data_IF_891339453188
#
_entry.id   IF_891339453188
#
_cell.length_a   1.000
_cell.length_b   1.000
_cell.length_c   1.000
_cell.angle_alpha   90.00
_cell.angle_beta   90.00
_cell.angle_gamma   90.00
#
_symmetry.space_group_name_H-M   'P 1'
#
loop_
_entity.id
_entity.type
_entity.pdbx_description
1 polymer ?
#
# COMPACT_ATOMS: atom_id res chain seq x y z
N UNK A 1 13.93 0.61 -18.34
CA UNK A 1 12.84 0.97 -17.22
C UNK A 1 13.52 0.89 -16.07
N UNK A 2 14.14 1.66 -15.33
CA UNK A 2 14.77 1.81 -13.89
C UNK A 2 13.56 1.46 -12.81
N UNK A 3 14.55 0.29 -12.32
CA UNK A 3 13.59 -0.16 -11.08
C UNK A 3 13.29 0.91 -10.12
N UNK A 4 11.74 1.46 -10.10
CA UNK A 4 11.76 2.49 -9.43
C UNK A 4 11.96 1.78 -7.88
N UNK A 5 12.35 2.47 -7.19
CA UNK A 5 12.93 2.03 -5.41
C UNK A 5 11.49 1.93 -5.00
N UNK A 6 10.71 1.02 -4.44
CA UNK A 6 9.66 1.14 -4.24
C UNK A 6 10.26 0.88 -2.45
N UNK A 7 9.98 1.83 -1.63
CA UNK A 7 9.95 2.22 -0.15
C UNK A 7 9.17 2.09 0.72
N UNK A 8 8.98 1.43 1.75
CA UNK A 8 7.92 1.32 3.06
C UNK A 8 7.62 2.73 2.85
N UNK A 9 6.43 2.56 2.79
CA UNK A 9 5.94 4.30 3.53
C UNK A 9 5.71 5.17 2.20
N UNK A 10 6.54 4.64 0.95
CA UNK A 10 6.30 5.53 0.05
C UNK A 10 4.91 5.37 -0.78
N UNK A 11 4.70 7.37 -0.52
CA UNK A 11 3.45 7.52 -1.22
C UNK A 11 3.43 7.14 -2.86
N UNK A 12 2.53 6.63 -3.46
CA UNK A 12 2.39 6.52 -4.90
C UNK A 12 0.96 7.43 -5.83
N UNK A 13 0.99 7.06 -6.81
CA UNK A 13 -0.19 7.86 -7.03
C UNK A 13 -1.29 6.47 -7.30
N UNK A 14 -2.53 6.59 -8.19
CA UNK A 14 -3.70 5.91 -8.61
C UNK A 14 -2.70 5.21 -10.07
N UNK A 15 -2.36 5.67 -10.91
CA UNK A 15 -1.80 4.87 -12.00
C UNK A 15 -0.24 3.97 -11.76
N UNK A 16 -0.06 4.29 -10.57
CA UNK A 16 1.26 3.68 -10.46
C UNK A 16 0.65 2.40 -9.34
N UNK A 17 0.04 2.58 -8.65
CA UNK A 17 -1.17 1.84 -7.71
C UNK A 17 -1.97 0.73 -9.16
N UNK A 18 -2.07 1.14 -10.25
CA UNK A 18 -2.96 0.07 -11.19
C UNK A 18 -1.60 -0.25 -11.54
N UNK A 19 -0.08 0.33 -12.21
CA UNK A 19 0.47 -0.78 -12.61
C UNK A 19 1.19 -1.44 -11.67
N UNK A 20 1.11 -1.55 -10.29
CA UNK A 20 2.34 -2.50 -9.31
C UNK A 20 1.37 -3.65 -9.25
N UNK A 21 1.96 -4.76 -8.75
CA UNK A 21 1.68 -5.97 -8.34
C UNK A 21 1.48 -5.72 -6.81
N UNK A 22 0.64 -6.94 -6.81
CA UNK A 22 0.01 -6.99 -5.32
C UNK A 22 1.87 -7.62 -4.53
N UNK A 23 2.89 -8.29 -4.69
CA UNK A 23 4.26 -8.38 -4.43
C UNK A 23 4.91 -7.18 -4.62
N UNK A 24 4.57 -5.98 -5.30
CA UNK A 24 5.18 -4.67 -4.98
C UNK A 24 4.84 -3.75 -4.62
N UNK A 25 3.18 -3.61 -4.20
CA UNK A 25 2.38 -3.03 -3.27
C UNK A 25 2.89 -3.39 -2.04
N UNK A 26 3.23 -4.45 -1.32
CA UNK A 26 3.44 -5.40 -0.21
C UNK A 26 4.84 -4.92 0.57
N UNK A 27 5.86 -4.11 -0.64
CA UNK A 27 6.88 -3.68 -0.15
C UNK A 27 6.99 -2.22 -0.11
N UNK A 28 5.50 -1.54 0.02
CA UNK A 28 5.63 -0.10 -0.17
C UNK A 28 5.02 -0.28 1.84
N UNK A 29 4.39 -1.82 1.75
CA UNK A 29 3.19 -1.70 3.12
C UNK A 29 4.50 -2.16 4.18
N UNK A 30 4.46 -1.65 5.69
CA UNK A 30 5.34 -1.66 6.46
C UNK A 30 5.64 -3.26 7.28
N UNK A 31 6.61 -3.44 7.65
CA UNK A 31 6.48 -4.99 8.16
C UNK A 31 5.52 -5.18 8.77
N UNK A 32 5.07 -4.35 9.63
CA UNK A 32 4.00 -4.66 10.89
C UNK A 32 2.39 -4.59 10.12
N UNK A 33 2.34 -4.37 8.78
CA UNK A 33 1.23 -4.26 8.42
C UNK A 33 0.71 -4.93 6.88
N UNK A 34 2.55 -5.59 6.78
CA UNK A 34 2.63 -6.69 5.51
C UNK A 34 1.83 -7.84 5.94
N UNK A 35 1.51 -8.31 6.78
CA UNK A 35 1.23 -9.68 7.37
C UNK A 35 -0.72 -9.80 7.21
N UNK A 36 -1.09 -7.65 7.11
CA UNK A 36 -2.55 -7.98 7.57
C UNK A 36 -2.53 -6.92 5.81
N UNK A 37 -2.08 -7.02 4.71
CA UNK A 37 -2.35 -6.73 3.79
C UNK A 37 -2.71 -7.49 2.79
N UNK A 38 -4.30 -7.21 2.14
CA UNK A 38 -4.84 -8.40 1.25
C UNK A 38 -4.69 -8.81 0.20
N UNK A 39 -3.69 -7.90 -0.09
CA UNK A 39 -3.78 -7.75 -1.77
C UNK A 39 -4.49 -6.94 -2.25
N UNK A 40 -3.79 -6.26 -3.59
CA UNK A 40 -4.60 -5.64 -4.44
C UNK A 40 -5.73 -5.38 -4.75
N UNK A 41 -6.29 -6.83 -4.56
CA UNK A 41 -7.93 -7.06 -5.34
C UNK A 41 -8.91 -6.43 -4.44
N UNK A 42 -8.53 -6.64 -3.05
CA UNK A 42 -9.13 -6.33 -1.92
C UNK A 42 -8.77 -5.12 -0.99
N UNK A 43 -8.04 -4.22 -1.97
CA UNK A 43 -7.55 -2.64 -1.73
C UNK A 43 -8.84 -1.69 -2.40
N UNK A 44 -9.53 -1.11 -1.65
CA UNK A 44 -10.43 -0.37 -2.13
C UNK A 44 -9.56 0.94 -2.33
N UNK A 45 -9.51 1.45 -3.47
CA UNK A 45 -8.94 2.76 -4.33
C UNK A 45 -7.60 2.94 -3.96
N UNK A 46 -6.96 1.31 -3.74
CA UNK A 46 -5.33 1.85 -3.04
C UNK A 46 -5.74 2.00 -1.68
N UNK A 47 -6.35 1.53 -1.13
CA UNK A 47 -6.44 1.68 0.85
C UNK A 47 -7.26 0.47 1.10
N UNK A 48 -6.49 -0.05 2.26
CA UNK A 48 -7.02 -1.61 2.92
C UNK A 48 -6.84 -1.37 4.56
N UNK A 49 -7.86 -1.80 5.23
CA UNK A 49 -8.57 -1.44 6.27
C UNK A 49 -7.59 -2.81 7.14
N UNK A 50 -7.11 -1.83 8.42
CA UNK A 50 -6.43 -3.06 9.38
C UNK A 50 -7.31 -3.48 10.06
N UNK A 51 -7.10 -4.62 11.23
CA UNK A 51 -7.93 -5.29 12.15
C UNK A 51 -8.08 -4.41 13.77
N UNK A 52 -7.72 -3.02 13.43
CA UNK A 52 -7.80 -2.30 14.58
C UNK A 52 -8.49 -1.31 13.93
N UNK A 53 -9.12 -0.96 12.89
CA UNK A 53 -9.95 -0.13 12.37
C UNK A 53 -9.24 0.91 11.54
N UNK A 54 -8.14 1.04 11.74
CA UNK A 54 -7.14 2.56 10.90
C UNK A 54 -7.05 1.58 9.07
N UNK A 55 -6.76 2.41 8.78
CA UNK A 55 -6.78 2.25 7.18
C UNK A 55 -5.55 3.07 6.60
N UNK A 56 -4.76 1.90 6.44
CA UNK A 56 -2.84 2.42 5.73
C UNK A 56 -3.68 2.79 4.08
N UNK A 57 -2.62 4.20 3.81
CA UNK A 57 -3.15 4.25 2.42
C UNK A 57 -2.23 4.71 1.29
N UNK A 58 -1.92 3.89 0.25
CA UNK A 58 -1.10 3.69 -0.69
C UNK A 58 -0.17 4.99 -1.19
N UNK A 59 -1.64 6.15 -1.22
CA UNK A 59 -1.32 7.22 -2.15
C UNK A 59 -0.57 8.17 -0.86
N UNK A 60 -0.98 8.16 0.36
CA UNK A 60 -0.56 8.67 1.32
C UNK A 60 1.03 8.32 2.04
N UNK A 61 0.98 7.11 1.51
CA UNK A 61 2.20 6.31 2.08
C UNK A 61 1.77 5.97 3.84
N UNK A 62 1.06 6.18 4.48
CA UNK A 62 1.05 6.24 6.10
C UNK A 62 -1.01 5.83 6.41
N UNK A 63 -0.75 5.72 7.39
CA UNK A 63 -2.02 5.74 8.06
C UNK A 63 -3.25 6.79 7.60
N UNK A 64 -4.80 6.73 7.48
CA UNK A 64 -5.55 7.67 7.03
C UNK A 64 -6.33 8.26 7.96
N UNK A 65 -5.82 7.96 9.47
CA UNK A 65 -6.72 8.35 11.07
C UNK A 65 -5.82 8.56 11.70
N UNK A 66 -5.01 9.47 11.30
CA UNK A 66 -4.24 10.79 12.39
C UNK A 66 -4.47 11.97 12.06
#
# INVERSE_FOLDING_TARGET
>A
MEPQRLRVGQAITPEQFEELTDAQLERLVPRAYREYFPGKDFCADGHFYLHDGSAWSFFRGDLLDQ
#
